data_IF_835702000808
#
_entry.id   IF_835702000808
#
_cell.length_a   1.000
_cell.length_b   1.000
_cell.length_c   1.000
_cell.angle_alpha   90.00
_cell.angle_beta   90.00
_cell.angle_gamma   90.00
#
_symmetry.space_group_name_H-M   'P 1'
#
loop_
_entity.id
_entity.type
_entity.pdbx_description
1 polymer ?
#
# COMPACT_ATOMS: atom_id res chain seq x y z
N UNK A 1 -12.32 -26.99 -23.61
CA UNK A 1 -12.52 -26.68 -24.49
C UNK A 1 -11.72 -25.89 -24.86
N UNK A 2 -10.51 -25.77 -25.15
CA UNK A 2 -9.22 -25.04 -26.57
C UNK A 2 -10.11 -23.36 -26.08
N UNK A 3 -8.88 -22.74 -25.93
CA UNK A 3 -7.28 -22.30 -26.54
C UNK A 3 -7.05 -21.89 -26.19
N UNK A 4 -5.22 -21.50 -25.87
CA UNK A 4 -4.12 -20.79 -25.72
C UNK A 4 -4.66 -18.99 -25.14
N UNK A 5 -3.88 -18.98 -24.01
CA UNK A 5 -3.42 -17.44 -23.78
C UNK A 5 -2.37 -17.53 -23.26
N UNK A 6 -0.98 -17.73 -24.21
CA UNK A 6 0.46 -16.93 -23.79
C UNK A 6 0.90 -16.28 -22.30
N UNK A 7 2.19 -16.74 -22.13
CA UNK A 7 2.64 -15.86 -21.15
C UNK A 7 3.01 -14.44 -21.02
N UNK A 8 2.53 -14.14 -20.23
CA UNK A 8 3.31 -12.38 -19.78
C UNK A 8 3.94 -12.72 -18.30
N UNK A 9 5.09 -12.50 -19.02
CA UNK A 9 6.07 -12.72 -17.60
C UNK A 9 6.42 -10.82 -17.08
N UNK A 10 5.14 -10.22 -16.22
CA UNK A 10 6.12 -9.04 -15.73
C UNK A 10 7.00 -9.16 -15.05
N UNK A 11 7.88 -9.57 -15.11
CA UNK A 11 9.18 -8.89 -14.63
C UNK A 11 8.37 -7.36 -14.13
N UNK A 12 7.87 -6.75 -13.11
CA UNK A 12 8.06 -5.72 -12.95
C UNK A 12 8.23 -4.51 -12.69
N UNK A 13 9.39 -4.32 -13.53
CA UNK A 13 10.17 -3.07 -13.75
C UNK A 13 9.11 -2.26 -14.74
N UNK A 14 8.30 -1.71 -13.69
CA UNK A 14 6.83 -0.50 -14.29
C UNK A 14 8.13 0.42 -14.38
N UNK A 15 7.80 1.13 -15.59
CA UNK A 15 8.95 2.11 -16.18
C UNK A 15 8.26 3.45 -15.36
N UNK A 16 8.87 3.78 -14.42
CA UNK A 16 8.08 4.79 -13.33
C UNK A 16 7.98 5.85 -14.19
N UNK A 17 8.93 6.72 -15.21
CA UNK A 17 8.86 7.40 -16.70
C UNK A 17 7.51 7.63 -16.85
N UNK A 18 7.35 6.38 -17.63
CA UNK A 18 5.86 6.28 -18.17
C UNK A 18 4.41 6.23 -17.65
N UNK A 19 4.70 5.88 -15.99
CA UNK A 19 3.75 6.66 -15.42
C UNK A 19 3.60 7.53 -14.71
N UNK A 20 4.58 8.61 -14.65
CA UNK A 20 5.29 10.05 -14.26
C UNK A 20 4.44 10.74 -14.95
N UNK A 21 4.98 10.56 -16.15
CA UNK A 21 4.17 10.75 -17.54
C UNK A 21 2.79 11.24 -17.88
N UNK A 22 2.14 10.29 -17.74
CA UNK A 22 0.78 9.99 -17.47
C UNK A 22 0.12 10.72 -16.52
N UNK A 23 0.55 10.86 -15.33
CA UNK A 23 0.59 11.56 -14.19
C UNK A 23 0.53 12.76 -14.53
N UNK A 24 1.51 13.20 -15.20
CA UNK A 24 1.71 14.79 -15.37
C UNK A 24 0.64 15.36 -16.10
N UNK A 25 0.72 14.78 -17.24
CA UNK A 25 -0.49 14.64 -18.20
C UNK A 25 -1.79 14.83 -17.50
N UNK A 26 -2.01 14.11 -16.74
CA UNK A 26 -3.72 13.99 -16.00
C UNK A 26 -4.03 15.11 -14.48
N UNK A 27 -2.56 16.12 -14.78
CA UNK A 27 -3.18 17.45 -14.16
C UNK A 27 -2.95 17.27 -12.55
N UNK A 28 -3.53 16.40 -11.72
CA UNK A 28 -4.16 16.61 -10.72
C UNK A 28 -3.94 15.25 -9.78
N UNK A 29 -2.43 14.69 -10.54
CA UNK A 29 -1.99 13.88 -8.83
C UNK A 29 -1.81 14.17 -7.79
N UNK A 30 -2.13 14.69 -6.51
CA UNK A 30 -1.65 14.97 -5.56
C UNK A 30 -0.21 14.55 -5.64
N UNK A 31 0.72 16.04 -5.55
CA UNK A 31 2.69 15.93 -5.02
C UNK A 31 2.93 14.88 -3.64
N UNK A 32 1.83 14.46 -2.87
CA UNK A 32 2.23 13.42 -1.78
C UNK A 32 2.14 12.19 -2.25
N UNK A 33 1.58 11.72 -3.72
CA UNK A 33 1.70 10.27 -3.95
C UNK A 33 3.51 9.98 -4.65
N UNK A 34 3.86 11.68 -5.23
CA UNK A 34 4.99 11.52 -5.73
C UNK A 34 5.95 10.98 -5.18
N UNK A 35 6.01 12.46 -3.83
CA UNK A 35 6.74 12.11 -2.50
C UNK A 35 6.80 10.58 -1.87
N UNK A 36 5.66 10.13 -1.91
CA UNK A 36 5.47 8.45 -1.34
C UNK A 36 6.35 7.38 -2.35
N UNK A 37 6.05 7.52 -3.41
CA UNK A 37 6.85 6.60 -4.28
C UNK A 37 8.65 7.22 -4.42
N UNK A 38 8.66 8.37 -4.46
CA UNK A 38 10.03 8.89 -4.06
C UNK A 38 11.01 8.10 -2.94
N UNK A 39 9.87 7.99 -1.82
CA UNK A 39 10.50 7.14 0.07
C UNK A 39 10.45 6.22 -0.61
N UNK A 40 9.72 5.50 -1.54
CA UNK A 40 9.49 3.77 -1.22
C UNK A 40 10.75 3.40 -1.69
N UNK A 41 11.49 3.68 -2.86
CA UNK A 41 12.46 3.22 -3.27
C UNK A 41 13.95 3.28 -2.49
N UNK A 42 13.91 4.04 -1.26
CA UNK A 42 15.19 4.24 -0.26
C UNK A 42 14.80 3.44 1.18
N UNK A 43 13.47 3.15 1.33
CA UNK A 43 12.93 2.98 2.54
C UNK A 43 12.40 1.02 2.49
N UNK A 44 12.59 0.92 1.54
CA UNK A 44 12.50 -1.02 0.59
C UNK A 44 13.31 -1.60 1.44
N UNK A 45 12.81 -2.17 2.66
CA UNK A 45 13.26 -3.19 3.45
C UNK A 45 14.11 -4.69 2.86
N UNK A 46 14.77 -4.38 2.78
CA UNK A 46 15.92 -5.65 2.10
C UNK A 46 16.30 -6.96 2.60
N UNK A 47 15.32 -7.79 1.72
CA UNK A 47 15.64 -9.43 2.34
C UNK A 47 15.06 -9.59 3.64
N UNK A 48 14.26 -9.02 4.18
CA UNK A 48 13.37 -9.35 5.34
C UNK A 48 12.13 -9.99 5.03
N UNK A 49 11.70 -11.09 5.76
CA UNK A 49 10.09 -10.91 6.13
C UNK A 49 9.37 -9.83 6.68
N UNK A 50 8.11 -9.26 5.79
CA UNK A 50 7.61 -8.23 6.30
C UNK A 50 5.98 -8.31 6.85
N UNK A 51 5.78 -7.74 7.80
CA UNK A 51 4.06 -8.08 7.49
C UNK A 51 3.56 -6.61 6.89
N UNK A 52 3.33 -7.34 5.83
CA UNK A 52 1.67 -5.73 5.14
C UNK A 52 0.58 -6.20 6.10
N UNK A 53 0.13 -5.01 7.00
CA UNK A 53 -0.95 -4.73 7.71
C UNK A 53 -2.06 -3.68 6.96
N UNK A 54 -2.83 -3.44 6.72
CA UNK A 54 -4.00 -3.21 5.66
C UNK A 54 -5.01 -3.09 6.34
N UNK A 55 -4.97 -1.21 6.37
CA UNK A 55 -6.17 -1.00 7.47
C UNK A 55 -7.17 0.19 6.85
N UNK A 56 -8.29 0.46 7.52
CA UNK A 56 -9.52 1.42 7.69
C UNK A 56 -9.22 2.30 8.29
N UNK A 57 -8.43 2.04 9.50
CA UNK A 57 -8.40 2.93 10.53
C UNK A 57 -6.54 3.53 10.23
N UNK A 58 -7.17 5.03 10.09
CA UNK A 58 -6.23 6.07 10.12
C UNK A 58 -5.38 5.93 11.43
N UNK A 59 -4.06 6.38 10.89
CA UNK A 59 -2.52 6.65 11.99
C UNK A 59 -2.93 7.33 12.52
N UNK A 60 -3.07 8.69 12.16
CA UNK A 60 -2.99 10.18 12.26
C UNK A 60 -4.51 10.18 13.25
N UNK A 61 -5.65 9.47 13.58
CA UNK A 61 -6.84 9.37 14.32
C UNK A 61 -6.90 9.03 15.84
N UNK A 62 -8.50 8.68 16.68
CA UNK A 62 -8.09 8.24 17.75
C UNK A 62 -7.15 7.16 17.62
N UNK A 63 -6.15 6.69 18.96
CA UNK A 63 -5.53 5.50 18.83
C UNK A 63 -6.39 3.83 19.41
N UNK A 64 -6.28 3.20 18.58
CA UNK A 64 -7.51 2.39 18.15
C UNK A 64 -6.77 0.95 17.93
N UNK A 65 -7.30 -0.28 18.24
CA UNK A 65 -6.47 -1.37 18.70
C UNK A 65 -5.43 -1.99 17.07
N UNK A 66 -6.13 -1.82 16.08
CA UNK A 66 -4.81 -2.04 14.81
C UNK A 66 -3.93 -1.56 15.13
N UNK A 67 -3.93 0.07 15.40
CA UNK A 67 -2.71 0.70 15.81
C UNK A 67 -1.62 -0.27 16.72
N UNK A 68 -2.55 0.15 17.92
CA UNK A 68 -1.55 -1.12 19.23
C UNK A 68 -1.21 -2.16 18.99
N UNK A 69 -1.72 -3.19 17.92
CA UNK A 69 -1.16 -4.50 17.41
C UNK A 69 -0.35 -4.27 16.36
N UNK A 70 0.05 -3.32 15.23
CA UNK A 70 0.48 -3.18 14.58
C UNK A 70 2.66 -2.89 15.24
N UNK A 71 2.18 -1.47 16.41
CA UNK A 71 2.97 -1.84 17.25
C UNK A 71 3.73 -2.31 17.81
N UNK A 72 2.53 -3.37 18.50
CA UNK A 72 3.38 -4.47 19.06
C UNK A 72 4.10 -5.97 18.30
N UNK A 73 3.56 -5.78 16.91
CA UNK A 73 4.17 -6.82 16.03
C UNK A 73 5.51 -6.10 15.34
N UNK A 74 5.68 -4.61 15.26
CA UNK A 74 6.75 -4.03 15.37
C UNK A 74 7.80 -4.53 15.59
N UNK A 75 7.68 -4.96 17.06
CA UNK A 75 8.84 -5.27 18.03
C UNK A 75 9.75 -6.54 17.57
N UNK A 76 8.79 -7.46 16.79
CA UNK A 76 8.59 -8.80 16.56
C UNK A 76 9.73 -9.20 15.02
N UNK A 77 8.92 -8.26 14.08
CA UNK A 77 9.26 -8.22 12.51
C UNK A 77 8.91 -7.02 11.88
N UNK A 78 9.97 -6.55 10.70
CA UNK A 78 9.47 -5.32 10.17
C UNK A 78 7.80 -5.31 9.71
N UNK A 79 7.17 -4.20 10.16
CA UNK A 79 5.63 -3.94 9.59
C UNK A 79 5.34 -2.63 8.93
N UNK A 80 4.67 -3.07 7.82
CA UNK A 80 4.03 -1.71 6.72
C UNK A 80 2.54 -1.50 7.34
N UNK A 81 2.10 -0.51 7.95
CA UNK A 81 1.36 -0.06 8.22
C UNK A 81 0.45 0.49 7.51
N UNK A 82 -0.46 0.08 6.59
CA UNK A 82 -1.16 1.20 4.90
C UNK A 82 -2.73 1.13 5.70
N UNK A 83 -2.80 2.86 6.21
CA UNK A 83 -4.18 3.37 6.04
C UNK A 83 -4.39 4.71 5.23
N UNK A 84 -5.09 4.18 4.03
CA UNK A 84 -5.40 4.92 3.05
C UNK A 84 -6.49 6.11 3.72
N UNK A 85 -5.90 7.37 3.15
CA UNK A 85 -6.61 8.82 3.49
C UNK A 85 -7.01 9.14 2.38
N UNK A 86 -8.49 9.50 2.66
CA UNK A 86 -9.05 10.41 1.70
C UNK A 86 -8.70 11.86 1.08
N UNK A 87 -9.12 12.17 0.12
CA UNK A 87 -8.12 13.55 -0.35
C UNK A 87 -8.72 14.62 0.43
N UNK A 88 -9.95 14.58 0.58
CA UNK A 88 -10.82 15.80 1.32
C UNK A 88 -10.53 16.13 2.58
N UNK A 89 -10.26 14.94 3.55
CA UNK A 89 -10.52 14.86 5.10
C UNK A 89 -8.35 15.60 5.27
N UNK A 90 -7.80 15.03 4.57
CA UNK A 90 -6.39 16.44 4.32
C UNK A 90 -6.93 17.36 4.73
N UNK A 91 -7.76 18.25 3.51
CA UNK A 91 -7.80 19.25 3.66
C UNK A 91 -8.49 20.07 5.00
N UNK A 92 -9.81 19.28 4.94
CA UNK A 92 -10.45 19.51 6.55
C UNK A 92 -10.57 19.49 8.06
N UNK A 93 -9.34 18.16 8.21
CA UNK A 93 -9.12 17.41 9.45
C UNK A 93 -8.05 17.63 10.07
N UNK A 94 -6.85 17.51 9.26
CA UNK A 94 -5.73 16.90 9.76
C UNK A 94 -4.63 18.41 10.17
N UNK A 95 -4.91 19.28 9.85
CA UNK A 95 -4.21 20.19 10.20
C UNK A 95 -2.77 20.28 10.20
N UNK A 96 -2.04 20.12 9.12
CA UNK A 96 -0.61 19.92 8.69
C UNK A 96 -0.20 18.72 10.02
N UNK A 97 -0.58 17.73 10.56
CA UNK A 97 -0.52 16.61 11.15
C UNK A 97 -0.37 15.73 10.65
N UNK A 98 -0.94 15.32 9.48
CA UNK A 98 -0.51 14.25 8.16
C UNK A 98 0.71 14.51 7.45
N UNK A 99 1.13 13.06 7.91
CA UNK A 99 2.31 12.68 7.05
C UNK A 99 1.66 11.34 5.98
N UNK A 100 2.14 11.63 4.77
CA UNK A 100 2.05 10.45 3.74
C UNK A 100 3.01 8.93 4.53
N UNK A 101 3.92 9.25 4.81
CA UNK A 101 5.09 8.27 5.69
C UNK A 101 5.69 8.49 6.82
N UNK A 102 5.46 7.95 7.65
CA UNK A 102 6.13 7.89 9.19
C UNK A 102 6.65 6.69 8.95
N UNK A 103 8.00 7.20 9.57
CA UNK A 103 8.87 5.56 9.74
C UNK A 103 9.06 5.97 11.62
N UNK A 104 8.99 5.11 12.06
CA UNK A 104 9.76 4.96 13.74
C UNK A 104 11.31 4.81 13.65
N UNK A 105 11.73 5.61 14.00
CA UNK A 105 13.32 5.78 14.32
C UNK A 105 13.43 5.19 15.87
N UNK A 106 12.55 4.50 15.96
CA UNK A 106 12.47 3.95 18.17
C UNK A 106 13.64 2.54 17.47
N UNK A 107 14.81 2.15 17.84
CA UNK A 107 15.53 1.10 17.61
C UNK A 107 14.49 -0.35 17.68
N UNK A 108 14.02 -0.22 18.54
CA UNK A 108 13.19 -1.65 18.97
C UNK A 108 11.76 -1.69 18.13
N UNK A 109 11.01 -0.78 17.06
CA UNK A 109 10.48 -0.48 16.16
C UNK A 109 10.45 -0.61 14.97
N UNK A 110 10.35 -1.84 13.99
CA UNK A 110 10.33 -1.71 12.69
C UNK A 110 8.88 -1.14 12.04
N UNK A 111 8.28 0.16 12.24
CA UNK A 111 7.15 0.10 11.41
C UNK A 111 7.32 1.36 10.70
N UNK A 112 6.70 0.83 9.58
CA UNK A 112 6.76 2.11 8.10
C UNK A 112 5.09 2.23 8.66
N UNK A 113 4.39 3.75 8.40
CA UNK A 113 3.05 3.63 8.44
C UNK A 113 3.34 4.84 7.00
N UNK A 114 2.36 3.91 5.78
CA UNK A 114 2.10 4.42 4.69
C UNK A 114 0.61 4.84 5.04
N UNK A 115 0.24 6.17 4.53
CA UNK A 115 -1.16 6.53 4.63
C UNK A 115 -1.33 7.28 3.41
N UNK A 116 -1.25 6.87 2.41
CA UNK A 116 -1.82 7.50 0.99
C UNK A 116 -2.71 8.14 0.54
N UNK A 117 -2.69 9.07 -0.56
CA UNK A 117 -3.69 9.96 -0.74
C UNK A 117 -5.10 9.11 -1.32
N UNK A 118 -6.47 9.17 -1.58
CA UNK A 118 -7.41 8.00 -2.11
C UNK A 118 -8.24 9.47 -2.26
N UNK A 119 -9.31 8.55 -3.38
CA UNK A 119 -10.07 9.61 -4.33
C UNK A 119 -11.76 9.25 -2.60
N UNK A 120 -12.31 10.42 -2.77
CA UNK A 120 -13.37 10.13 -1.82
C UNK A 120 -14.53 9.48 -3.39
N UNK A 121 -15.73 9.11 -2.69
CA UNK A 121 -16.65 8.58 -3.01
C UNK A 121 -15.65 6.87 -3.53
N UNK A 122 -15.18 6.14 -2.79
CA UNK A 122 -15.20 5.05 -2.71
C UNK A 122 -15.79 3.66 -2.97
N UNK A 123 -17.07 4.12 -2.11
CA UNK A 123 -18.46 3.30 -1.47
C UNK A 123 -19.10 3.54 -3.04
N UNK A 124 -19.30 4.43 -3.64
CA UNK A 124 -20.37 5.34 -4.43
C UNK A 124 -20.14 5.07 -5.93
N UNK A 125 -18.68 5.05 -6.62
CA UNK A 125 -18.33 4.96 -7.99
C UNK A 125 -17.22 3.50 -7.86
N UNK A 126 -18.00 2.65 -8.97
CA UNK A 126 -16.72 1.50 -9.38
C UNK A 126 -15.33 2.00 -9.76
N UNK A 127 -15.78 2.98 -10.56
CA UNK A 127 -14.38 4.00 -11.21
C UNK A 127 -13.47 4.46 -10.02
N UNK A 128 -13.91 5.27 -8.95
CA UNK A 128 -13.19 5.25 -7.81
C UNK A 128 -12.74 4.46 -7.38
N UNK A 129 -13.51 3.68 -6.71
CA UNK A 129 -12.82 2.20 -6.33
C UNK A 129 -11.87 1.41 -6.91
N UNK A 130 -11.82 1.25 -8.47
CA UNK A 130 -10.60 0.81 -9.02
C UNK A 130 -9.94 1.36 -8.90
N UNK A 131 -9.40 2.69 -9.60
CA UNK A 131 -8.78 3.74 -9.47
C UNK A 131 -8.06 3.60 -8.17
N UNK A 132 -8.92 3.48 -6.75
CA UNK A 132 -8.21 3.64 -5.23
C UNK A 132 -7.09 2.52 -5.30
N UNK A 133 -7.50 0.81 -5.99
CA UNK A 133 -7.07 0.09 -5.26
C UNK A 133 -5.91 0.24 -6.44
N UNK A 134 -5.68 0.44 -7.51
CA UNK A 134 -4.73 0.36 -8.44
C UNK A 134 -3.40 0.95 -8.59
N UNK A 135 -3.72 2.55 -7.24
CA UNK A 135 -3.03 3.41 -6.77
C UNK A 135 -2.28 2.71 -5.50
N UNK A 136 -2.98 2.51 -4.28
CA UNK A 136 -2.61 1.81 -3.58
C UNK A 136 -1.56 0.03 -3.72
N UNK A 137 -2.47 -0.61 -4.59
CA UNK A 137 -1.60 -1.59 -5.55
C UNK A 137 -0.47 -1.20 -5.72
N UNK A 138 -0.15 -0.24 -7.11
CA UNK A 138 1.36 -0.01 -7.17
C UNK A 138 2.03 1.01 -6.35
N UNK A 139 1.66 1.88 -5.07
CA UNK A 139 2.53 2.56 -3.40
C UNK A 139 3.21 0.88 -3.46
N UNK A 140 2.24 -0.01 -2.41
CA UNK A 140 2.40 -1.16 -2.18
C UNK A 140 3.52 -2.11 -2.91
N UNK A 141 3.50 -2.20 -4.12
CA UNK A 141 4.27 -3.14 -4.83
C UNK A 141 5.71 -2.72 -4.79
N UNK A 142 5.71 -1.04 -5.13
CA UNK A 142 7.22 -0.26 -5.01
C UNK A 142 8.30 -1.01 -3.37
N UNK A 143 6.97 -0.43 -2.20
CA UNK A 143 7.89 -0.89 -0.85
C UNK A 143 7.99 -2.54 -1.11
N UNK A 144 7.17 -3.38 -0.92
CA UNK A 144 7.59 -4.55 -1.16
C UNK A 144 8.73 -5.46 -2.54
N UNK A 145 8.81 -4.40 -2.76
CA UNK A 145 9.85 -5.45 -4.43
C UNK A 145 10.65 -5.68 -4.24
N UNK A 146 11.41 -5.59 -2.58
CA UNK A 146 12.45 -5.99 -2.51
C UNK A 146 12.30 -7.05 -1.16
N UNK A 147 11.09 -7.58 -0.81
CA UNK A 147 11.03 -8.26 0.24
C UNK A 147 10.55 -9.83 -0.31
N UNK A 148 11.36 -10.37 0.50
CA UNK A 148 11.44 -11.93 -0.10
C UNK A 148 9.91 -12.87 0.74
N UNK A 149 9.32 -12.12 1.40
CA UNK A 149 8.49 -12.83 1.99
C UNK A 149 7.41 -12.09 2.79
N UNK A 150 6.34 -12.07 2.33
CA UNK A 150 5.05 -11.03 2.78
C UNK A 150 4.12 -12.02 3.70
N UNK A 151 3.82 -11.54 4.83
CA UNK A 151 2.37 -11.79 5.62
C UNK A 151 1.65 -10.64 5.43
N UNK A 152 0.24 -11.27 4.97
CA UNK A 152 -0.17 -9.65 5.23
C UNK A 152 -1.61 -10.52 6.68
N UNK A 153 -1.82 -9.40 6.93
CA UNK A 153 -3.17 -9.07 7.43
C UNK A 153 -3.72 -7.67 7.13
N UNK A 154 -4.81 -8.00 7.40
CA UNK A 154 -6.53 -6.58 6.80
C UNK A 154 -7.08 -7.07 8.30
N UNK A 155 -7.89 -6.27 8.74
CA UNK A 155 -9.12 -5.54 9.28
C UNK A 155 -10.38 -5.21 8.58
N UNK A 156 -10.38 -5.36 6.97
CA UNK A 156 -11.11 -4.68 6.18
C UNK A 156 -10.88 -5.33 4.98
N UNK A 157 -12.63 -4.85 4.16
CA UNK A 157 -12.67 -5.94 3.48
C UNK A 157 -12.35 -5.24 1.79
N UNK A 158 -11.79 -4.16 2.18
CA UNK A 158 -11.62 -3.26 1.09
C UNK A 158 -9.95 -3.59 0.30
N UNK A 159 -9.38 -4.38 1.44
CA UNK A 159 -7.92 -4.95 1.18
C UNK A 159 -7.76 -6.05 0.17
N UNK A 160 -9.29 -6.52 0.13
CA UNK A 160 -8.72 -7.72 -0.92
C UNK A 160 -8.29 -7.57 -2.40
N UNK A 161 -9.46 -6.42 -2.90
CA UNK A 161 -8.47 -6.47 -4.17
C UNK A 161 -7.23 -5.66 -4.48
N UNK A 162 -6.77 -5.23 -3.03
CA UNK A 162 -5.55 -4.92 -3.32
C UNK A 162 -4.57 -5.94 -3.74
N UNK A 163 -4.98 -6.46 -2.34
CA UNK A 163 -4.09 -8.07 -2.03
C UNK A 163 -4.46 -8.92 -3.29
N UNK A 164 -5.62 -9.48 -3.90
CA UNK A 164 -5.54 -9.97 -5.09
C UNK A 164 -4.69 -9.30 -6.45
N UNK A 165 -4.38 -8.31 -6.53
CA UNK A 165 -3.70 -7.22 -7.17
C UNK A 165 -1.84 -7.75 -6.63
N UNK A 166 -1.47 -7.79 -6.28
CA UNK A 166 -0.22 -7.38 -5.26
C UNK A 166 0.00 -9.06 -5.58
N UNK A 167 -0.55 -9.95 -5.04
CA UNK A 167 0.02 -11.27 -5.03
C UNK A 167 -1.16 -12.37 -5.53
N UNK A 168 -2.18 -11.99 -6.66
CA UNK A 168 -2.82 -13.15 -7.36
C UNK A 168 -2.38 -12.28 -8.64
N UNK A 169 -1.80 -12.10 -9.39
CA UNK A 169 -1.57 -11.28 -10.81
C UNK A 169 -1.92 -12.68 -11.97
N UNK A 170 -2.75 -12.47 -12.36
CA UNK A 170 -3.57 -13.84 -13.56
C UNK A 170 -4.22 -15.04 -12.56
N UNK A 171 -4.10 -14.76 -11.49
CA UNK A 171 -5.11 -15.92 -10.51
C UNK A 171 -4.30 -16.94 -9.86
N UNK A 172 -3.35 -16.92 -10.06
CA UNK A 172 -2.17 -17.74 -9.27
C UNK A 172 -1.25 -17.18 -8.04
N UNK A 173 -1.44 -17.80 -6.91
CA UNK A 173 -0.89 -16.91 -5.33
C UNK A 173 1.11 -17.06 -5.70
N UNK A 174 0.79 -15.49 -5.63
CA UNK A 174 2.63 -15.21 -5.71
C UNK A 174 2.96 -16.10 -4.62
N UNK A 175 4.42 -16.59 -4.23
CA UNK A 175 5.01 -17.39 -4.00
C UNK A 175 5.49 -16.35 -2.71
N UNK A 176 6.01 -15.36 -2.78
CA UNK A 176 6.26 -13.85 -1.62
C UNK A 176 4.84 -14.01 -0.54
N UNK A 177 4.32 -14.22 -1.22
CA UNK A 177 2.98 -14.36 0.38
C UNK A 177 2.40 -15.56 0.64
N UNK A 178 3.36 -15.47 1.87
CA UNK A 178 3.42 -16.78 3.06
C UNK A 178 2.36 -16.98 3.38
N UNK A 179 1.28 -15.49 4.19
CA UNK A 179 0.19 -15.89 5.01
C UNK A 179 -0.98 -14.99 4.93
N UNK A 180 -2.02 -14.88 4.87
CA UNK A 180 -3.06 -14.48 4.83
C UNK A 180 -4.50 -14.58 5.79
N UNK A 181 -4.02 -13.23 6.94
CA UNK A 181 -5.03 -12.99 8.22
C UNK A 181 -6.12 -11.93 7.86
N UNK A 182 -7.69 -12.65 7.57
CA UNK A 182 -8.64 -11.77 7.83
C UNK A 182 -9.53 -12.05 8.72
#
# INVERSE_FOLDING_TARGET
MCDDVVLGVTNVRTNVRKLLSLVAHLGSVPLCTVRLLAGAGRHAMKDETVLLYLSEVMWDEVWQRPQELATRLSRHLPVIYCSPVQLHRRLFSLGNRWSSLRISHDEETKLHVLSPLVFPGHYRSPHIYAWNCHLLTWVLAQWLSRTKRVLCLTDSPFAWPIISRLFYPNGQRDSRLVRLHY
#
